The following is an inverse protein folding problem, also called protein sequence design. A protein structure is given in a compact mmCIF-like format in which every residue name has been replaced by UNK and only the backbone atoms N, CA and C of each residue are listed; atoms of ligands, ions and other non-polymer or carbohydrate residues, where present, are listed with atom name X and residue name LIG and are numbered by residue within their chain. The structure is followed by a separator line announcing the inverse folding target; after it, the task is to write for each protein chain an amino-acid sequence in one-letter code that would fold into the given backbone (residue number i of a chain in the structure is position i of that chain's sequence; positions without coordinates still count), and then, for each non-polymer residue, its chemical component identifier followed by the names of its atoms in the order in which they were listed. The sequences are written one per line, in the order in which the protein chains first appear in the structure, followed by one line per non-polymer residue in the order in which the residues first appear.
data_IF_915737244073
#
_entry.id   IF_915737244073
#
_cell.length_a   1.000
_cell.length_b   1.000
_cell.length_c   1.000
_cell.angle_alpha   90.00
_cell.angle_beta   90.00
_cell.angle_gamma   90.00
#
_symmetry.space_group_name_H-M   'P 1'
#
loop_
_entity.id
_entity.type
_entity.pdbx_description
1 polymer ?
#
# COMPACT_ATOMS: atom_id res chain seq x y z
N UNK A 1 -15.37 35.14 -11.69
CA UNK A 1 -16.49 34.32 -12.18
C UNK A 1 -15.60 33.07 -12.76
N UNK A 2 -15.45 32.11 -12.62
CA UNK A 2 -14.98 30.86 -13.22
C UNK A 2 -15.37 30.99 -14.69
N UNK A 3 -14.96 30.76 -15.52
CA UNK A 3 -15.34 30.76 -17.11
C UNK A 3 -14.90 28.73 -17.47
N UNK A 4 -16.21 28.60 -18.35
CA UNK A 4 -15.66 26.85 -18.85
C UNK A 4 -14.93 27.46 -19.87
N UNK A 5 -14.27 26.15 -19.72
CA UNK A 5 -13.22 26.10 -21.16
C UNK A 5 -13.86 24.85 -22.16
N UNK A 6 -15.08 24.12 -22.02
CA UNK A 6 -15.99 23.10 -22.75
C UNK A 6 -16.88 22.82 -22.24
N UNK A 7 -17.77 22.15 -22.79
CA UNK A 7 -18.60 21.24 -21.71
C UNK A 7 -18.46 19.70 -22.20
N UNK A 8 -19.09 19.01 -21.53
CA UNK A 8 -19.81 17.54 -21.34
C UNK A 8 -20.60 17.55 -22.47
N UNK A 9 -20.35 16.86 -24.01
CA UNK A 9 -21.18 16.68 -24.88
C UNK A 9 -21.60 15.68 -24.56
N UNK A 10 -21.52 13.99 -24.30
CA UNK A 10 -22.02 13.21 -24.92
C UNK A 10 -21.27 12.05 -23.07
N UNK A 11 -21.47 10.86 -23.29
CA UNK A 11 -20.82 10.06 -22.27
C UNK A 11 -19.53 9.66 -22.55
N UNK A 12 -18.71 10.57 -21.39
CA UNK A 12 -17.11 10.31 -21.11
C UNK A 12 -16.51 11.26 -21.87
N UNK A 13 -17.29 12.20 -22.60
CA UNK A 13 -16.67 13.18 -23.93
C UNK A 13 -16.97 14.79 -23.57
N UNK A 14 -15.78 15.74 -23.53
CA UNK A 14 -15.50 16.32 -23.62
C UNK A 14 -15.52 17.27 -25.16
N UNK A 15 -16.11 18.81 -25.02
CA UNK A 15 -16.09 19.54 -26.33
C UNK A 15 -15.53 20.90 -25.88
N UNK A 16 -14.10 20.83 -26.24
CA UNK A 16 -13.45 22.36 -25.65
C UNK A 16 -13.73 23.54 -26.67
N UNK A 17 -14.59 24.43 -26.17
CA UNK A 17 -14.82 25.59 -27.18
C UNK A 17 -13.67 26.23 -28.07
N UNK A 18 -13.95 26.86 -29.19
CA UNK A 18 -13.24 27.26 -30.02
C UNK A 18 -12.12 27.73 -29.37
N UNK A 19 -11.91 28.75 -28.66
CA UNK A 19 -10.99 29.79 -28.31
C UNK A 19 -10.21 29.43 -27.19
N UNK A 20 -10.30 28.01 -27.05
CA UNK A 20 -9.52 27.03 -26.41
C UNK A 20 -8.53 26.01 -26.66
N UNK A 21 -9.18 25.92 -28.05
CA UNK A 21 -8.28 25.00 -29.26
C UNK A 21 -6.86 24.64 -29.01
N UNK A 22 -6.27 25.39 -28.75
CA UNK A 22 -4.61 25.85 -28.94
C UNK A 22 -4.28 25.42 -27.74
N UNK A 23 -5.49 24.89 -26.53
CA UNK A 23 -4.72 24.52 -25.31
C UNK A 23 -4.96 22.70 -25.50
N UNK A 24 -5.14 21.99 -26.09
CA UNK A 24 -5.45 20.90 -26.50
C UNK A 24 -3.66 20.18 -26.86
N UNK A 25 -2.82 21.16 -27.14
CA UNK A 25 -1.82 21.04 -28.05
C UNK A 25 -0.27 20.40 -26.73
N UNK A 26 -0.55 18.92 -27.34
CA UNK A 26 0.53 18.39 -26.09
C UNK A 26 -0.54 17.21 -24.94
N UNK A 27 -1.87 17.22 -25.58
CA UNK A 27 -2.67 15.88 -25.13
C UNK A 27 -2.58 14.70 -26.03
N UNK A 28 -2.17 13.58 -25.53
CA UNK A 28 -1.81 12.03 -26.31
C UNK A 28 -3.07 11.35 -25.66
N UNK A 29 -3.30 10.48 -26.30
CA UNK A 29 -4.19 9.07 -25.90
C UNK A 29 -3.03 8.39 -25.06
N UNK A 30 -3.90 8.23 -24.20
CA UNK A 30 -3.61 6.99 -22.88
C UNK A 30 -2.60 8.54 -21.82
N UNK A 31 -2.85 9.23 -21.62
CA UNK A 31 -2.59 10.30 -20.47
C UNK A 31 -3.55 10.46 -19.65
N UNK A 32 -3.13 10.51 -18.37
CA UNK A 32 -4.20 10.93 -17.44
C UNK A 32 -3.81 12.57 -16.75
N UNK A 33 -5.88 12.68 -16.92
CA UNK A 33 -5.45 14.19 -16.61
C UNK A 33 -7.06 14.27 -15.35
N UNK A 34 -6.73 15.27 -14.71
CA UNK A 34 -7.42 15.84 -14.05
C UNK A 34 -8.30 16.74 -15.01
N UNK A 35 -9.85 16.64 -14.12
CA UNK A 35 -10.70 17.65 -15.04
C UNK A 35 -11.33 18.05 -13.53
N UNK A 36 -10.88 19.89 -13.86
CA UNK A 36 -12.07 20.02 -12.91
C UNK A 36 -13.23 20.26 -13.47
N UNK A 37 -14.58 20.27 -13.01
CA UNK A 37 -15.18 20.85 -13.72
C UNK A 37 -16.75 21.37 -12.72
N UNK A 38 -18.04 21.98 -13.17
CA UNK A 38 -18.85 23.05 -12.00
C UNK A 38 -20.24 21.96 -12.19
N UNK A 39 -20.52 21.70 -11.16
CA UNK A 39 -21.55 21.17 -10.45
C UNK A 39 -22.84 21.57 -10.21
N UNK A 40 -22.94 22.41 -11.55
CA UNK A 40 -24.15 23.51 -11.96
C UNK A 40 -25.79 23.06 -11.33
N UNK A 41 -25.78 21.48 -11.61
CA UNK A 41 -26.96 20.75 -11.03
C UNK A 41 -27.20 21.12 -9.08
N UNK A 42 -26.10 21.03 -8.46
CA UNK A 42 -25.60 20.68 -7.26
C UNK A 42 -26.19 21.74 -6.25
N UNK A 43 -27.10 21.45 -5.01
CA UNK A 43 -26.89 22.71 -4.21
C UNK A 43 -26.00 22.59 -3.01
N UNK A 44 -26.00 23.99 -2.82
CA UNK A 44 -24.89 24.46 -1.68
C UNK A 44 -24.69 23.87 -0.18
N UNK A 45 -24.41 22.90 -0.04
CA UNK A 45 -24.71 22.27 1.35
C UNK A 45 -23.32 22.14 1.99
N UNK A 46 -23.17 21.91 3.66
CA UNK A 46 -21.79 21.95 4.19
C UNK A 46 -22.00 20.59 4.79
N UNK A 47 -23.21 20.20 4.86
CA UNK A 47 -23.17 17.82 5.21
C UNK A 47 -24.57 17.97 4.66
N UNK A 48 -24.32 16.45 4.81
CA UNK A 48 -24.75 15.59 3.84
C UNK A 48 -25.00 14.35 3.99
N UNK A 49 -25.94 13.83 3.64
CA UNK A 49 -25.87 11.85 4.22
C UNK A 49 -25.31 11.41 2.96
N UNK A 50 -24.21 10.93 2.94
CA UNK A 50 -23.09 10.35 2.04
C UNK A 50 -23.91 8.81 1.35
N UNK A 51 -23.95 8.84 -0.01
CA UNK A 51 -24.76 7.62 -0.68
C UNK A 51 -26.47 7.62 -0.17
N UNK A 52 -26.63 9.12 0.37
CA UNK A 52 -28.27 8.60 0.55
C UNK A 52 -28.69 7.79 1.80
N UNK A 53 -27.23 7.94 2.83
CA UNK A 53 -27.77 6.55 4.35
C UNK A 53 -28.25 8.29 4.97
N UNK A 54 -29.32 7.68 5.54
CA UNK A 54 -30.16 8.63 6.39
C UNK A 54 -29.73 8.49 7.68
N UNK A 55 -28.93 7.66 8.20
CA UNK A 55 -28.45 7.16 9.57
C UNK A 55 -26.83 8.17 10.04
N UNK A 56 -26.18 8.37 8.51
CA UNK A 56 -24.87 9.31 8.98
C UNK A 56 -25.16 10.23 8.19
N UNK A 57 -24.91 11.19 9.01
CA UNK A 57 -24.26 13.00 7.91
C UNK A 57 -23.12 13.05 8.61
N UNK A 58 -21.89 13.44 7.29
CA UNK A 58 -20.40 14.06 7.45
C UNK A 58 -20.70 15.76 6.78
N UNK A 59 -20.03 15.86 7.23
CA UNK A 59 -19.25 17.49 6.52
C UNK A 59 -18.86 17.28 4.67
N UNK A 60 -19.17 17.73 4.11
CA UNK A 60 -18.88 17.75 3.03
C UNK A 60 -17.60 17.97 2.25
N UNK A 61 -16.31 18.12 3.11
CA UNK A 61 -15.30 18.10 2.64
C UNK A 61 -14.71 16.75 3.01
N UNK A 62 -15.36 15.77 3.63
CA UNK A 62 -15.26 14.48 4.05
C UNK A 62 -15.73 13.05 3.25
N UNK A 63 -16.44 13.87 1.68
CA UNK A 63 -17.01 13.06 1.51
C UNK A 63 -16.91 13.71 -0.48
N UNK A 64 -17.35 12.40 -0.94
CA UNK A 64 -17.28 13.50 -2.73
C UNK A 64 -18.88 14.18 -3.05
N UNK A 65 -19.41 13.90 -2.23
CA UNK A 65 -21.29 14.47 -2.68
C UNK A 65 -21.19 15.74 -3.26
N UNK A 66 -21.68 15.74 -4.50
CA UNK A 66 -21.76 17.33 -5.63
C UNK A 66 -22.26 18.21 -4.96
N UNK A 67 -23.14 17.74 -3.64
CA UNK A 67 -23.42 19.04 -2.99
C UNK A 67 -22.71 19.79 -2.31
N UNK A 68 -21.77 21.07 -2.45
CA UNK A 68 -20.81 21.58 -1.89
C UNK A 68 -20.83 22.96 -1.68
N UNK A 69 -20.21 24.04 -1.44
CA UNK A 69 -20.31 25.31 -1.36
C UNK A 69 -19.91 25.88 -2.76
N UNK A 70 -18.67 25.35 -3.31
CA UNK A 70 -18.13 25.73 -4.62
C UNK A 70 -18.87 25.66 -5.76
N UNK A 71 -19.21 24.27 -5.70
CA UNK A 71 -19.90 23.41 -6.34
C UNK A 71 -19.10 23.03 -7.21
N UNK A 72 -17.93 22.79 -7.36
CA UNK A 72 -16.77 22.12 -8.17
C UNK A 72 -16.28 20.66 -7.90
N UNK A 73 -16.54 20.21 -8.92
CA UNK A 73 -16.31 18.61 -9.56
C UNK A 73 -14.94 18.20 -9.64
N UNK A 74 -14.01 17.12 -9.35
CA UNK A 74 -12.30 17.03 -9.65
C UNK A 74 -12.67 15.39 -10.16
N UNK A 75 -12.38 15.26 -11.08
CA UNK A 75 -12.22 13.83 -11.59
C UNK A 75 -11.03 13.28 -12.26
N UNK A 76 -10.20 12.13 -11.82
CA UNK A 76 -8.76 12.02 -12.78
C UNK A 76 -9.89 11.25 -13.74
N UNK A 77 -9.59 11.02 -15.23
CA UNK A 77 -9.84 10.17 -16.08
C UNK A 77 -8.62 9.83 -17.78
N UNK A 78 -8.26 8.83 -17.84
CA UNK A 78 -7.32 8.97 -18.98
C UNK A 78 -7.98 8.70 -20.58
N UNK A 79 -7.11 10.02 -20.88
CA UNK A 79 -7.78 10.43 -22.79
C UNK A 79 -8.04 9.21 -23.90
N UNK A 80 -8.42 8.56 -23.98
CA UNK A 80 -9.26 7.57 -25.15
C UNK A 80 -8.90 7.39 -26.37
N UNK A 81 -9.52 8.84 -26.44
CA UNK A 81 -9.08 9.28 -27.70
C UNK A 81 -9.33 10.72 -28.17
N UNK A 82 -8.62 11.49 -28.90
CA UNK A 82 -8.78 13.14 -29.34
C UNK A 82 -9.12 13.15 -30.83
N UNK A 83 -10.59 14.06 -31.02
CA UNK A 83 -11.08 14.17 -32.73
C UNK A 83 -10.68 15.98 -32.33
N UNK A 84 -10.25 16.38 -32.67
CA UNK A 84 -10.11 18.20 -32.99
C UNK A 84 -10.53 18.55 -31.63
N UNK A 85 -11.76 19.29 -31.63
CA UNK A 85 -11.69 19.68 -29.88
C UNK A 85 -12.24 18.64 -28.80
N UNK A 86 -12.60 17.42 -29.24
CA UNK A 86 -13.18 16.59 -28.67
C UNK A 86 -12.77 15.74 -27.80
N UNK A 87 -12.49 15.34 -26.97
CA UNK A 87 -11.77 14.68 -25.75
C UNK A 87 -12.43 13.69 -25.23
N UNK A 88 -12.29 12.47 -25.38
CA UNK A 88 -13.30 11.39 -25.48
C UNK A 88 -12.15 10.06 -23.98
N UNK A 89 -12.83 10.16 -22.95
CA UNK A 89 -12.38 9.82 -22.15
C UNK A 89 -12.98 8.25 -21.44
N UNK A 90 -11.97 7.67 -20.29
CA UNK A 90 -12.14 6.62 -19.94
C UNK A 90 -13.67 6.51 -19.17
N UNK A 91 -13.73 7.55 -18.12
CA UNK A 91 -14.55 7.59 -17.47
C UNK A 91 -14.77 9.18 -17.09
N UNK A 92 -15.85 9.85 -17.07
CA UNK A 92 -16.98 11.36 -16.64
C UNK A 92 -17.93 11.09 -15.49
N UNK A 93 -17.47 11.35 -14.76
CA UNK A 93 -19.06 11.55 -13.43
C UNK A 93 -19.49 12.79 -13.42
N UNK A 94 -20.08 13.18 -14.84
CA UNK A 94 -21.01 14.44 -15.06
C UNK A 94 -22.18 14.46 -16.05
N UNK A 95 -22.98 14.63 -16.00
CA UNK A 95 -23.98 14.91 -17.05
C UNK A 95 -23.75 16.01 -17.95
N UNK A 96 -24.29 15.12 -19.35
CA UNK A 96 -24.39 16.23 -20.46
C UNK A 96 -24.70 17.50 -20.03
N UNK A 97 -23.70 18.84 -20.86
CA UNK A 97 -24.08 19.99 -20.37
C UNK A 97 -23.70 20.66 -19.30
N UNK A 98 -23.03 19.92 -18.34
CA UNK A 98 -21.77 19.94 -17.71
C UNK A 98 -20.58 21.08 -18.12
N UNK A 99 -20.39 22.36 -17.59
CA UNK A 99 -19.25 23.41 -17.98
C UNK A 99 -18.09 22.79 -17.42
N UNK A 100 -16.70 22.02 -18.19
CA UNK A 100 -15.62 22.21 -17.74
C UNK A 100 -14.98 23.23 -17.66
N UNK A 101 -14.03 23.54 -16.29
CA UNK A 101 -13.47 24.74 -15.91
C UNK A 101 -11.76 24.97 -16.26
N UNK A 102 -11.51 23.69 -15.60
CA UNK A 102 -9.77 22.77 -16.39
C UNK A 102 -9.99 21.88 -16.64
N UNK A 103 -8.37 21.70 -17.28
CA UNK A 103 -7.77 20.34 -17.30
C UNK A 103 -6.34 20.36 -16.92
N UNK A 104 -6.11 19.48 -16.59
CA UNK A 104 -4.20 19.19 -15.95
C UNK A 104 -3.80 18.09 -15.84
N UNK A 105 -2.70 17.69 -16.72
CA UNK A 105 -2.09 16.52 -16.33
C UNK A 105 -1.76 16.34 -15.09
N UNK A 106 -2.10 14.55 -15.13
CA UNK A 106 -1.90 14.25 -13.70
C UNK A 106 -0.12 13.85 -13.98
N UNK A 107 0.23 13.94 -12.97
CA UNK A 107 2.01 14.09 -13.07
C UNK A 107 1.91 13.24 -11.32
N UNK A 108 2.71 11.85 -12.07
CA UNK A 108 2.84 10.93 -10.66
C UNK A 108 3.36 11.42 -9.77
N UNK A 109 4.95 12.07 -9.66
CA UNK A 109 5.69 12.59 -8.55
C UNK A 109 4.75 13.57 -8.02
N UNK A 110 3.98 14.38 -8.24
CA UNK A 110 3.16 15.62 -7.56
C UNK A 110 1.68 14.58 -7.20
N UNK A 111 1.03 13.95 -7.78
CA UNK A 111 -0.34 14.38 -7.75
C UNK A 111 -0.56 12.13 -6.84
N UNK A 112 0.70 11.55 -6.70
CA UNK A 112 0.54 10.08 -6.65
C UNK A 112 1.27 10.17 -4.92
N UNK A 113 0.13 10.39 -4.41
CA UNK A 113 0.85 9.86 -2.59
C UNK A 113 1.11 8.27 -2.78
N UNK A 114 2.87 8.36 -2.55
CA UNK A 114 3.25 7.20 -2.84
C UNK A 114 2.71 5.66 -2.28
N UNK A 115 3.41 4.48 -2.65
CA UNK A 115 2.81 2.90 -1.94
C UNK A 115 3.71 2.69 -0.75
N UNK A 116 4.78 3.46 -0.06
CA UNK A 116 5.40 2.54 0.63
C UNK A 116 5.69 3.42 1.49
N UNK A 117 5.32 3.06 2.61
CA UNK A 117 5.44 4.04 4.00
C UNK A 117 7.01 4.04 4.62
N UNK A 118 6.24 5.82 4.89
CA UNK A 118 7.98 6.08 5.28
C UNK A 118 8.39 5.59 6.92
N UNK A 119 9.32 5.57 7.47
CA UNK A 119 9.59 5.58 9.27
C UNK A 119 9.25 5.84 9.93
N UNK A 120 8.51 7.10 9.32
CA UNK A 120 7.40 7.98 10.65
C UNK A 120 6.01 7.76 10.42
N UNK A 121 5.41 7.22 9.23
CA UNK A 121 4.38 6.88 8.91
C UNK A 121 4.25 5.38 9.69
N UNK A 122 5.49 5.09 9.61
CA UNK A 122 5.44 2.93 10.26
C UNK A 122 5.15 3.21 11.82
N UNK A 123 5.97 4.48 12.38
CA UNK A 123 6.11 4.95 13.74
C UNK A 123 5.03 5.18 14.45
N UNK A 124 3.82 5.71 13.50
CA UNK A 124 2.04 6.44 13.53
C UNK A 124 1.66 5.13 13.78
N UNK A 125 2.25 4.44 12.37
CA UNK A 125 1.04 3.12 12.26
C UNK A 125 1.33 2.37 13.92
N UNK A 126 2.67 2.25 14.66
CA UNK A 126 2.29 1.06 15.41
C UNK A 126 2.22 1.70 16.50
N UNK A 127 1.98 3.33 16.90
CA UNK A 127 1.06 3.96 18.07
C UNK A 127 -0.18 3.57 17.84
N UNK A 128 -1.12 4.39 16.67
CA UNK A 128 -2.27 4.17 16.44
C UNK A 128 -2.90 2.87 16.34
N UNK A 129 -2.43 1.98 15.90
CA UNK A 129 -3.02 0.71 15.10
C UNK A 129 -2.18 -0.70 16.22
N UNK A 130 -0.99 -0.91 16.53
CA UNK A 130 -0.76 -1.83 17.16
C UNK A 130 0.13 -2.38 16.11
N UNK A 131 0.24 -1.49 14.49
CA UNK A 131 0.97 -2.75 13.34
C UNK A 131 2.27 -3.34 14.07
N UNK A 132 3.08 -3.48 15.01
CA UNK A 132 3.83 -3.42 15.33
C UNK A 132 4.31 -3.95 17.00
N UNK A 133 4.15 -5.01 17.47
CA UNK A 133 4.24 -5.19 19.13
C UNK A 133 6.02 -6.29 19.22
N UNK A 134 6.41 -6.04 20.49
CA UNK A 134 7.38 -6.98 20.90
C UNK A 134 8.60 -6.26 20.06
N UNK A 135 8.71 -5.21 19.73
CA UNK A 135 10.29 -4.81 19.14
C UNK A 135 11.15 -4.12 20.34
N UNK A 136 12.79 -4.57 20.14
CA UNK A 136 13.42 -4.32 20.88
C UNK A 136 13.63 -2.86 21.33
N UNK A 137 14.02 -1.80 20.34
CA UNK A 137 14.37 -0.69 20.08
C UNK A 137 13.52 -0.09 18.94
N UNK A 138 12.51 0.75 19.30
CA UNK A 138 11.93 1.74 17.86
C UNK A 138 12.60 2.44 17.53
N UNK A 139 13.58 2.95 18.05
CA UNK A 139 14.40 4.36 17.26
C UNK A 139 15.48 3.47 16.40
N UNK A 140 15.96 2.48 16.93
CA UNK A 140 16.80 2.11 16.32
C UNK A 140 16.15 0.81 14.88
N UNK A 141 14.89 0.30 15.52
CA UNK A 141 14.31 -0.57 14.73
C UNK A 141 13.71 -0.05 13.38
N UNK A 142 13.47 1.26 13.65
CA UNK A 142 12.38 2.07 12.55
C UNK A 142 13.89 2.39 11.33
N UNK A 143 13.35 2.16 10.46
CA UNK A 143 14.44 2.72 8.87
C UNK A 143 13.47 3.61 8.16
N UNK A 144 14.06 4.54 7.55
CA UNK A 144 14.02 5.82 6.59
C UNK A 144 12.28 5.00 5.48
N UNK A 145 12.66 4.05 5.39
CA UNK A 145 11.34 3.49 4.40
C UNK A 145 10.93 1.74 5.51
N UNK A 146 11.36 1.67 6.30
CA UNK A 146 10.87 0.31 6.22
C UNK A 146 11.06 -0.27 8.14
N UNK A 147 11.36 -1.17 9.00
CA UNK A 147 11.39 -1.64 10.00
C UNK A 147 11.95 -2.91 10.29
N UNK A 148 13.08 -3.08 11.05
CA UNK A 148 13.93 -3.64 10.97
C UNK A 148 13.77 -4.99 12.04
N UNK A 149 12.97 -6.36 11.70
CA UNK A 149 12.74 -7.56 12.60
C UNK A 149 13.98 -8.30 13.44
N UNK A 150 13.76 -8.78 14.60
CA UNK A 150 14.92 -9.12 15.10
C UNK A 150 14.99 -10.80 15.26
N UNK A 151 16.04 -11.41 15.70
CA UNK A 151 16.30 -13.23 15.65
C UNK A 151 15.65 -13.16 17.42
N UNK A 152 14.68 -14.25 17.36
CA UNK A 152 13.98 -14.73 18.55
C UNK A 152 14.94 -15.45 19.12
N UNK A 153 14.99 -16.95 18.07
CA UNK A 153 15.27 -18.21 17.50
C UNK A 153 15.59 -18.82 16.74
N UNK A 154 16.44 -19.59 16.03
CA UNK A 154 16.47 -20.50 14.89
C UNK A 154 16.54 -22.17 15.19
N UNK A 155 15.82 -22.62 14.18
CA UNK A 155 15.67 -24.36 14.55
C UNK A 155 16.12 -24.53 12.88
N UNK A 156 16.81 -25.99 12.79
CA UNK A 156 16.92 -27.13 11.92
C UNK A 156 15.51 -27.62 11.22
N UNK A 157 15.83 -27.53 10.06
CA UNK A 157 14.65 -29.05 9.52
C UNK A 157 14.89 -30.14 10.11
N UNK A 158 13.80 -30.92 10.21
CA UNK A 158 13.86 -32.31 10.32
C UNK A 158 13.28 -33.39 9.24
N UNK A 159 14.00 -34.02 8.31
CA UNK A 159 12.87 -34.86 7.79
C UNK A 159 12.69 -33.98 5.84
N UNK A 160 11.19 -34.31 5.82
CA UNK A 160 10.62 -33.25 4.38
C UNK A 160 9.32 -32.49 4.94
N UNK A 161 9.02 -31.56 3.86
CA UNK A 161 7.72 -31.64 4.03
C UNK A 161 7.31 -31.90 2.61
N UNK A 162 5.75 -31.60 2.52
CA UNK A 162 4.87 -32.47 1.49
C UNK A 162 4.08 -30.92 1.27
N UNK A 163 3.54 -30.55 -0.30
CA UNK A 163 2.80 -29.47 -0.44
C UNK A 163 1.80 -30.54 -1.29
N UNK A 164 0.57 -29.87 -1.15
CA UNK A 164 -0.50 -30.36 -2.00
C UNK A 164 -1.47 -28.96 -2.15
N UNK A 165 -2.42 -28.94 -3.24
CA UNK A 165 -3.04 -28.34 -3.63
C UNK A 165 -4.20 -27.32 -2.26
N UNK A 166 -4.30 -28.30 -1.48
CA UNK A 166 -5.21 -27.95 -0.20
C UNK A 166 -4.47 -27.72 1.38
N UNK A 167 -3.68 -28.69 1.07
CA UNK A 167 -3.15 -29.23 2.64
C UNK A 167 -1.63 -29.14 1.95
N UNK A 168 -1.12 -29.20 3.76
CA UNK A 168 0.47 -29.70 3.61
C UNK A 168 1.09 -30.00 5.03
N UNK A 169 1.58 -30.91 4.63
CA UNK A 169 2.65 -31.25 5.72
C UNK A 169 4.13 -30.81 5.86
N UNK A 170 4.28 -30.21 7.25
CA UNK A 170 5.89 -29.12 7.30
C UNK A 170 6.81 -30.04 7.95
N UNK A 171 7.84 -29.57 7.83
CA UNK A 171 9.18 -31.13 8.00
C UNK A 171 8.70 -30.30 9.96
N UNK A 172 9.56 -31.02 10.70
CA UNK A 172 9.78 -31.32 11.85
C UNK A 172 11.05 -30.18 12.06
N UNK A 173 10.99 -29.59 13.47
CA UNK A 173 12.08 -28.90 13.92
C UNK A 173 12.67 -29.13 14.73
N UNK A 174 13.89 -29.06 15.03
CA UNK A 174 15.04 -28.66 15.88
C UNK A 174 15.54 -27.15 16.39
N UNK A 175 15.83 -26.82 17.39
CA UNK A 175 16.00 -25.70 17.81
C UNK A 175 17.83 -26.00 18.02
N UNK A 176 17.85 -24.58 17.63
CA UNK A 176 19.85 -24.64 17.56
C UNK A 176 19.94 -23.68 18.94
N UNK A 177 20.78 -23.60 19.91
CA UNK A 177 20.94 -23.76 20.97
C UNK A 177 21.91 -22.14 21.02
N UNK A 178 21.52 -21.73 21.23
CA UNK A 178 22.36 -20.61 21.99
C UNK A 178 23.24 -20.54 22.81
N UNK A 179 24.47 -20.53 22.77
CA UNK A 179 25.78 -20.25 23.49
C UNK A 179 25.95 -19.04 24.39
N UNK A 180 25.11 -18.76 25.43
CA UNK A 180 24.36 -17.74 26.26
C UNK A 180 24.12 -16.66 25.11
N UNK A 181 24.29 -15.70 24.22
CA UNK A 181 23.77 -14.67 23.23
C UNK A 181 24.15 -15.30 21.96
N UNK A 182 25.02 -16.02 21.45
CA UNK A 182 25.03 -16.16 19.93
C UNK A 182 25.14 -17.20 19.69
N UNK A 183 24.64 -17.34 18.47
CA UNK A 183 24.32 -19.08 17.82
C UNK A 183 25.04 -18.74 16.71
N UNK A 184 25.81 -20.07 16.68
CA UNK A 184 26.87 -20.39 15.44
C UNK A 184 25.98 -21.28 14.20
N UNK A 185 25.68 -20.62 12.75
CA UNK A 185 25.23 -21.38 12.03
C UNK A 185 26.06 -21.96 10.76
N UNK A 186 26.66 -23.22 10.70
CA UNK A 186 27.27 -23.54 9.39
C UNK A 186 26.62 -23.30 8.47
N UNK A 187 27.05 -23.46 7.31
CA UNK A 187 26.35 -23.70 6.24
C UNK A 187 24.83 -24.32 6.03
N UNK A 188 24.28 -24.09 5.60
CA UNK A 188 22.85 -24.78 5.30
C UNK A 188 21.53 -23.37 5.38
N UNK A 189 20.15 -24.75 5.70
CA UNK A 189 18.90 -24.04 5.41
C UNK A 189 18.67 -23.72 7.39
N UNK A 190 18.26 -22.44 7.49
CA UNK A 190 17.19 -22.71 8.73
C UNK A 190 16.03 -21.95 9.05
N UNK A 191 15.25 -21.66 9.87
CA UNK A 191 13.96 -21.36 10.67
C UNK A 191 14.15 -20.58 11.43
N UNK A 192 14.49 -19.37 11.08
CA UNK A 192 14.47 -17.86 11.37
C UNK A 192 12.86 -17.51 12.30
N UNK A 193 13.19 -17.66 13.76
CA UNK A 193 11.67 -17.11 14.40
C UNK A 193 12.20 -15.38 14.58
N UNK A 194 11.30 -14.68 14.44
CA UNK A 194 11.23 -13.02 14.57
C UNK A 194 10.62 -12.96 15.92
N UNK A 195 11.30 -12.08 16.76
CA UNK A 195 10.32 -11.11 17.80
C UNK A 195 9.58 -10.45 17.54
N UNK A 196 9.22 -9.89 16.89
CA UNK A 196 8.16 -9.10 16.65
C UNK A 196 6.78 -9.77 16.24
N UNK A 197 5.48 -9.20 17.10
CA UNK A 197 4.39 -9.28 16.59
C UNK A 197 3.94 -8.71 15.12
N UNK A 198 3.94 -9.10 14.27
CA UNK A 198 2.96 -8.23 13.00
C UNK A 198 1.69 -7.87 13.61
N UNK A 199 0.84 -6.74 13.47
CA UNK A 199 -0.79 -6.63 13.06
C UNK A 199 -1.17 -6.19 12.10
N UNK A 200 -0.75 -6.66 10.67
CA UNK A 200 -1.22 -5.94 10.09
C UNK A 200 -3.02 -5.92 9.45
N UNK A 201 -3.16 -4.01 9.59
CA UNK A 201 -4.52 -3.73 8.37
C UNK A 201 -5.02 -4.36 7.25
N UNK A 202 -6.15 -3.64 6.96
CA UNK A 202 -6.43 -4.17 5.59
C UNK A 202 -6.57 -3.67 4.62
N UNK A 203 -5.38 -2.34 4.43
CA UNK A 203 -5.27 -1.44 3.86
C UNK A 203 -3.35 -1.65 3.62
N UNK A 204 -2.56 -2.55 4.60
CA UNK A 204 -1.44 -2.03 4.14
C UNK A 204 -1.48 -4.19 3.43
N UNK A 205 -0.27 -4.17 3.08
CA UNK A 205 0.99 -5.62 3.16
C UNK A 205 2.08 -5.29 3.09
N UNK A 206 2.82 -6.26 3.37
CA UNK A 206 4.54 -6.57 3.48
C UNK A 206 5.16 -7.00 2.98
N UNK A 207 5.98 -6.32 2.50
CA UNK A 207 7.34 -7.69 1.95
C UNK A 207 8.72 -7.52 2.85
N UNK A 208 9.42 -8.15 2.83
CA UNK A 208 11.10 -8.31 3.53
C UNK A 208 12.04 -8.43 2.54
N UNK A 209 13.54 -7.93 3.26
CA UNK A 209 14.38 -8.22 2.74
C UNK A 209 15.42 -8.32 3.61
N UNK A 210 16.60 -9.14 3.49
CA UNK A 210 17.21 -9.20 4.41
C UNK A 210 18.60 -8.16 4.44
N UNK A 211 19.11 -7.79 5.98
CA UNK A 211 19.68 -6.30 5.60
C UNK A 211 20.99 -6.92 5.07
N UNK A 212 21.55 -5.42 4.37
CA UNK A 212 22.22 -5.79 3.69
C UNK A 212 24.21 -6.30 4.24
N UNK A 213 23.96 -5.92 5.68
CA UNK A 213 25.39 -6.33 6.56
C UNK A 213 24.92 -7.95 6.49
N UNK A 214 23.98 -8.29 6.72
CA UNK A 214 23.78 -10.20 6.73
C UNK A 214 23.84 -10.90 5.46
N UNK A 215 23.29 -10.03 4.12
CA UNK A 215 24.28 -10.94 2.83
C UNK A 215 25.44 -10.23 2.93
N UNK A 216 26.47 -9.71 3.46
CA UNK A 216 27.34 -9.54 3.33
C UNK A 216 28.17 -10.13 3.68
N UNK A 217 27.53 -11.41 5.10
CA UNK A 217 28.25 -11.90 5.31
C UNK A 217 27.63 -13.21 4.86
N UNK A 218 27.34 -13.54 3.72
CA UNK A 218 26.89 -14.64 3.07
C UNK A 218 25.57 -15.34 3.40
N UNK A 219 24.81 -14.53 4.21
CA UNK A 219 23.60 -15.03 4.59
C UNK A 219 22.03 -14.32 4.01
N UNK A 220 21.20 -15.09 2.93
CA UNK A 220 20.02 -14.51 2.75
C UNK A 220 18.84 -15.28 3.74
N UNK A 221 17.74 -14.16 3.59
CA UNK A 221 16.64 -14.95 4.42
C UNK A 221 15.41 -14.85 3.22
N UNK A 222 14.74 -15.85 3.10
CA UNK A 222 13.62 -16.31 2.07
C UNK A 222 12.47 -15.94 2.82
N UNK A 223 11.52 -15.18 2.70
CA UNK A 223 10.56 -14.43 3.16
C UNK A 223 9.01 -14.92 1.96
N UNK A 224 7.90 -15.11 2.60
CA UNK A 224 6.67 -15.23 2.37
C UNK A 224 6.03 -13.13 2.45
N UNK A 225 5.16 -13.00 1.59
CA UNK A 225 4.25 -11.84 2.06
C UNK A 225 3.53 -11.81 3.44
N UNK A 226 3.67 -10.36 3.92
CA UNK A 226 2.82 -10.15 5.23
C UNK A 226 1.51 -9.53 4.87
N UNK A 227 0.20 -10.63 4.65
CA UNK A 227 -0.98 -10.31 3.53
C UNK A 227 -1.82 -9.04 4.74
N UNK A 228 -2.59 -8.34 4.32
CA UNK A 228 -3.31 -7.75 4.70
C UNK A 228 -4.47 -8.51 5.75
N UNK A 229 -4.71 -7.62 6.85
CA UNK A 229 -5.34 -9.21 7.91
C UNK A 229 -4.57 -9.75 8.54
N UNK A 230 -3.44 -10.12 8.36
CA UNK A 230 -2.20 -10.77 9.07
C UNK A 230 -2.23 -10.78 10.33
N UNK A 231 -1.76 -11.20 11.41
CA UNK A 231 -1.55 -10.92 13.07
C UNK A 231 -0.92 -12.38 13.06
N UNK A 232 0.58 -12.18 13.82
CA UNK A 232 1.49 -13.23 14.19
C UNK A 232 2.95 -13.37 14.27
N UNK A 233 3.40 -13.75 14.81
CA UNK A 233 5.20 -13.79 15.19
C UNK A 233 5.66 -14.41 14.10
N UNK A 234 6.36 -14.06 12.73
CA UNK A 234 6.24 -14.70 11.75
C UNK A 234 7.57 -15.27 11.52
N UNK A 235 7.64 -16.46 10.96
CA UNK A 235 8.82 -17.49 10.40
C UNK A 235 9.35 -17.10 9.54
N UNK A 236 10.53 -16.97 9.08
CA UNK A 236 11.51 -16.71 8.08
C UNK A 236 12.53 -17.91 7.81
N UNK A 237 12.69 -18.29 6.44
CA UNK A 237 13.89 -19.04 5.70
C UNK A 237 15.22 -17.90 5.85
N UNK A 238 16.26 -18.80 6.53
CA UNK A 238 17.36 -18.37 6.42
C UNK A 238 18.61 -19.34 6.28
N UNK A 239 19.33 -18.96 4.64
CA UNK A 239 20.30 -19.11 4.19
C UNK A 239 21.15 -19.06 4.74
N UNK A 240 21.75 -20.09 5.08
CA UNK A 240 23.60 -19.55 5.54
C UNK A 240 24.31 -20.34 4.43
N UNK A 241 25.03 -19.25 3.36
CA UNK A 241 26.08 -19.60 2.53
C UNK A 241 27.53 -19.72 3.32
N UNK A 242 27.66 -18.52 3.91
CA UNK A 242 29.05 -18.94 4.75
C UNK A 242 28.93 -18.72 6.17
N UNK A 243 29.50 -19.93 7.09
CA UNK A 243 29.64 -20.12 8.68
C UNK A 243 29.40 -18.47 9.29
N UNK A 244 28.13 -18.41 10.05
CA UNK A 244 27.77 -16.85 11.00
C UNK A 244 27.69 -17.24 11.87
N UNK A 245 28.14 -16.29 13.01
CA UNK A 245 27.82 -16.12 14.41
C UNK A 245 26.58 -15.32 14.04
N UNK A 246 25.18 -15.45 14.60
CA UNK A 246 24.32 -14.65 14.88
C UNK A 246 24.32 -14.22 16.60
N UNK A 247 24.04 -13.22 16.88
CA UNK A 247 23.45 -12.23 18.18
C UNK A 247 22.08 -12.71 18.33
N UNK A 248 21.61 -12.68 19.50
CA UNK A 248 20.02 -12.71 20.10
C UNK A 248 19.57 -11.06 19.55
N UNK A 249 18.51 -11.29 19.19
CA UNK A 249 18.03 -9.86 19.34
C UNK A 249 18.97 -9.18 17.99
N UNK A 250 19.83 -9.82 16.97
CA UNK A 250 20.11 -9.39 15.81
C UNK A 250 18.86 -9.43 14.78
N UNK A 251 18.90 -7.87 14.16
CA UNK A 251 18.50 -7.03 13.39
C UNK A 251 18.59 -8.29 11.83
N UNK A 252 17.92 -9.19 11.70
CA UNK A 252 18.03 -9.94 10.06
C UNK A 252 17.34 -9.60 8.83
N UNK A 253 16.38 -8.47 9.15
CA UNK A 253 15.30 -8.73 7.89
C UNK A 253 14.29 -7.16 8.27
N UNK A 254 14.61 -6.96 7.38
CA UNK A 254 13.59 -5.36 6.75
C UNK A 254 12.46 -5.47 6.39
N UNK A 255 11.37 -5.47 6.90
CA UNK A 255 9.86 -5.19 6.39
C UNK A 255 9.84 -3.73 5.34
N UNK A 256 8.93 -3.78 4.83
CA UNK A 256 8.51 -2.72 3.70
C UNK A 256 6.95 -2.85 3.77
N UNK A 257 7.04 -1.81 4.41
CA UNK A 257 4.94 -1.77 3.94
C UNK A 257 4.49 -1.30 2.46
N UNK A 258 3.64 -1.80 2.10
CA UNK A 258 3.13 -1.78 0.83
C UNK A 258 1.32 -0.95 1.24
N UNK A 259 1.14 -0.01 0.63
CA UNK A 259 -0.21 0.47 1.09
C UNK A 259 -1.12 -0.28 -0.33
N UNK A 260 -2.23 -0.62 0.17
CA UNK A 260 -3.24 -1.08 -1.05
C UNK A 260 -3.94 0.08 -1.56
N UNK A 261 -4.29 0.08 -2.84
CA UNK A 261 -4.87 1.19 -3.36
C UNK A 261 -6.80 0.89 -2.86
N UNK A 262 -7.16 -0.22 -2.38
CA UNK A 262 -8.22 -0.38 -1.98
C UNK A 262 -8.12 -1.73 -0.67
N UNK A 263 -8.93 -1.31 0.32
CA UNK A 263 -9.41 -2.38 1.26
C UNK A 263 -9.54 -3.51 1.29
N UNK A 264 -9.01 -4.99 1.23
CA UNK A 264 -8.97 -5.96 0.50
C UNK A 264 -9.90 -6.86 2.16
N UNK A 265 -10.12 -8.15 1.16
CA UNK A 265 -10.81 -9.26 2.19
C UNK A 265 -9.18 -9.82 3.17
N UNK A 266 -9.66 -10.11 4.67
CA UNK A 266 -8.51 -9.93 5.74
C UNK A 266 -8.29 -11.52 5.30
N UNK A 267 -6.95 -11.71 5.35
CA UNK A 267 -6.43 -12.66 5.43
C UNK A 267 -6.82 -14.04 7.07
N UNK A 268 -7.07 -14.89 6.37
CA UNK A 268 -7.72 -16.14 6.78
C UNK A 268 -6.96 -17.62 7.05
N UNK A 269 -5.93 -17.72 6.73
CA UNK A 269 -5.50 -18.37 6.19
C UNK A 269 -4.46 -19.44 7.86
N UNK A 270 -3.58 -20.79 7.69
CA UNK A 270 -3.18 -21.47 9.29
C UNK A 270 -2.23 -20.96 9.94
N UNK A 271 -1.60 -19.74 8.98
CA UNK A 271 -0.67 -18.84 9.67
C UNK A 271 -1.45 -17.71 10.96
N UNK A 272 -2.53 -17.79 10.71
CA UNK A 272 -3.19 -16.23 11.66
C UNK A 272 -2.83 -16.95 13.29
N UNK A 273 -2.34 -15.86 13.77
CA UNK A 273 -1.82 -16.33 15.22
C UNK A 273 -0.71 -16.71 15.51
N UNK A 274 -0.11 -16.89 14.46
CA UNK A 274 1.25 -17.78 14.59
C UNK A 274 1.84 -17.34 15.58
N UNK A 275 2.58 -18.27 16.46
CA UNK A 275 3.48 -18.06 17.30
C UNK A 275 3.57 -16.96 18.27
N UNK A 276 1.75 -16.73 18.96
CA UNK A 276 1.80 -15.23 19.87
C UNK A 276 1.56 -15.94 21.28
#
# INVERSE_FOLDING_TARGET
MLKPIGYVVDENTIEILEEYEDGIEGLEEGMSIWILYNLHKAKELLKVHPHGDVRVVRGVFATRSPNRPNRIGMILATIKKIEGRRIHLDYLDAFVGTPVIDIKPYVEIYDCVGFVLSGDQIRKRIEYDRLIEGYIDLDVQIQPNGFDCTLMKVSRLKGFGKIEFQSKELPEVEEVPFDGDWVFLSRGFYRAYLNERINMPNDLIAIARPRSTLVRCGVDVLTAVWDAGYVGRSEVGLVVHNDVWLRRNARIVQLIFLKLSERTKPYSGSYQFENI
#
